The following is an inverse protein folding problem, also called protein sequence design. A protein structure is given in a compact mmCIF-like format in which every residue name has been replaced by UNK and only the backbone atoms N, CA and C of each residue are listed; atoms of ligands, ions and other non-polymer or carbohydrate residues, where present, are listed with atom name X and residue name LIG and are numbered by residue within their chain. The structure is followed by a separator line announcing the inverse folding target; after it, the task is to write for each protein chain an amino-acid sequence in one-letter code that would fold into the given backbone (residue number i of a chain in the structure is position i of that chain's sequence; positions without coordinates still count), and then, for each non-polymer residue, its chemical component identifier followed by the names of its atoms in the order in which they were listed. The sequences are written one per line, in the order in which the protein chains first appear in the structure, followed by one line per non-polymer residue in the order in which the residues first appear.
data_IF_941234031841
#
_entry.id   IF_941234031841
#
_cell.length_a   1.000
_cell.length_b   1.000
_cell.length_c   1.000
_cell.angle_alpha   90.00
_cell.angle_beta   90.00
_cell.angle_gamma   90.00
#
_symmetry.space_group_name_H-M   'P 1'
#
loop_
_entity.id
_entity.type
_entity.pdbx_description
1 polymer ?
#
# COMPACT_ATOMS: atom_id res chain seq x y z
N UNK A 1 -23.58 33.47 24.55
CA UNK A 1 -22.53 33.19 23.54
C UNK A 1 -20.92 33.00 24.18
N UNK A 2 -20.47 31.74 24.11
CA UNK A 2 -19.35 31.52 24.19
C UNK A 2 -19.14 30.14 23.79
N UNK A 3 -18.14 30.04 23.76
CA UNK A 3 -16.97 29.65 22.01
C UNK A 3 -17.13 28.04 22.18
N UNK A 4 -17.17 27.54 20.74
CA UNK A 4 -17.65 26.52 20.64
C UNK A 4 -15.83 25.79 20.52
N UNK A 5 -15.07 26.33 20.78
CA UNK A 5 -13.31 26.30 20.20
C UNK A 5 -13.74 25.04 21.34
N UNK A 6 -13.50 24.77 22.59
CA UNK A 6 -12.73 24.01 23.31
C UNK A 6 -12.78 22.69 23.44
N UNK A 7 -13.91 22.12 23.56
CA UNK A 7 -14.63 20.59 23.07
C UNK A 7 -13.95 19.97 22.08
N UNK A 8 -12.79 19.98 21.12
CA UNK A 8 -12.20 19.40 20.02
C UNK A 8 -11.18 19.18 20.27
N UNK A 9 -10.41 20.14 20.88
CA UNK A 9 -8.71 20.24 21.12
C UNK A 9 -8.17 19.40 22.34
N UNK A 10 -9.38 19.28 23.17
CA UNK A 10 -8.38 18.26 24.18
C UNK A 10 -8.81 16.56 23.70
N UNK A 11 -9.35 16.51 22.86
CA UNK A 11 -9.45 14.72 22.23
C UNK A 11 -7.79 14.51 21.63
N UNK A 12 -6.51 15.63 21.78
CA UNK A 12 -5.64 14.95 21.12
C UNK A 12 -5.01 14.73 22.95
N UNK A 13 -5.45 14.40 23.70
CA UNK A 13 -4.47 14.28 25.20
C UNK A 13 -3.65 13.04 25.42
N UNK A 14 -3.59 12.18 24.36
CA UNK A 14 -2.09 11.44 24.94
C UNK A 14 -1.84 10.95 23.33
N UNK A 15 -1.07 11.39 22.45
CA UNK A 15 -0.41 10.76 21.56
C UNK A 15 0.48 9.32 22.54
N UNK A 16 0.10 8.48 21.85
CA UNK A 16 0.85 7.27 22.27
C UNK A 16 1.40 6.40 21.13
N UNK A 17 2.73 6.85 20.86
CA UNK A 17 3.18 6.20 19.21
C UNK A 17 2.96 4.81 19.33
N UNK A 18 3.56 4.07 20.39
CA UNK A 18 3.26 2.57 20.64
C UNK A 18 2.13 1.81 20.34
N UNK A 19 1.08 2.45 20.46
CA UNK A 19 -0.24 1.79 20.09
C UNK A 19 -0.95 2.17 18.74
N UNK A 20 -0.11 2.93 17.75
CA UNK A 20 -0.28 3.20 16.10
C UNK A 20 0.63 2.13 15.76
N UNK A 21 1.54 1.80 16.17
CA UNK A 21 2.09 1.01 15.92
C UNK A 21 2.24 -0.61 16.03
N UNK A 22 1.38 -0.51 17.13
CA UNK A 22 1.34 -2.18 17.58
C UNK A 22 -0.43 -2.62 16.43
N UNK A 23 -1.03 -1.51 16.74
CA UNK A 23 -2.36 -2.22 15.69
C UNK A 23 -2.14 -1.90 14.32
N UNK A 24 -0.95 -1.57 13.57
CA UNK A 24 -0.86 -1.51 12.61
C UNK A 24 -0.78 -0.44 11.60
N UNK A 25 -0.82 0.36 11.08
CA UNK A 25 -1.06 2.07 10.29
C UNK A 25 -2.17 1.65 9.09
N UNK A 26 -2.34 0.24 8.77
CA UNK A 26 -3.76 -0.34 7.73
C UNK A 26 -4.82 0.08 8.79
N UNK A 27 -4.46 -0.09 9.99
CA UNK A 27 -5.81 -0.80 11.18
C UNK A 27 -6.73 0.99 11.53
N UNK A 28 -6.00 1.91 11.27
CA UNK A 28 -6.42 2.70 11.77
C UNK A 28 -7.53 3.70 10.40
N UNK A 29 -7.26 3.13 9.65
CA UNK A 29 -8.88 3.12 8.46
C UNK A 29 -9.96 2.29 8.74
N UNK A 30 -9.27 1.29 9.66
CA UNK A 30 -11.08 0.63 9.85
C UNK A 30 -12.20 0.91 10.18
N UNK A 31 -13.22 0.94 9.56
CA UNK A 31 -14.48 1.27 10.32
C UNK A 31 -15.67 0.21 10.44
N UNK A 32 -16.37 0.28 11.20
CA UNK A 32 -17.55 -0.76 11.48
C UNK A 32 -18.01 -1.43 10.39
N UNK A 33 -17.92 -0.76 9.21
CA UNK A 33 -17.93 -1.37 7.65
C UNK A 33 -17.06 -1.85 6.91
N UNK A 34 -16.30 -1.83 7.06
CA UNK A 34 -14.62 -1.49 6.14
C UNK A 34 -14.11 -2.06 7.11
N UNK A 35 -12.81 -2.63 6.41
CA UNK A 35 -11.05 -3.22 6.93
C UNK A 35 -10.42 -1.29 6.25
N UNK A 36 -9.50 -1.68 7.68
CA UNK A 36 -8.67 -0.49 7.09
C UNK A 36 -7.66 -0.59 5.36
N UNK A 37 -7.65 -2.21 5.09
CA UNK A 37 -7.17 -2.38 3.40
C UNK A 37 -8.34 -2.22 2.59
N UNK A 38 -9.49 -1.73 2.83
CA UNK A 38 -10.51 -2.13 1.81
C UNK A 38 -10.23 -0.32 1.61
N UNK A 39 -10.58 0.69 2.64
CA UNK A 39 -11.05 2.03 2.64
C UNK A 39 -9.51 2.56 2.33
N UNK A 40 -8.05 1.67 2.68
CA UNK A 40 -7.12 3.10 1.56
C UNK A 40 -7.10 1.94 0.29
N UNK A 41 -7.40 0.81 -0.43
CA UNK A 41 -7.52 0.42 -1.58
C UNK A 41 -8.16 1.24 -2.59
N UNK A 42 -9.71 1.48 -2.14
CA UNK A 42 -10.57 2.14 -2.81
C UNK A 42 -10.48 4.19 -2.97
N UNK A 43 -9.91 4.45 -1.78
CA UNK A 43 -8.98 5.83 -1.71
C UNK A 43 -8.32 5.93 -3.18
N UNK A 44 -7.10 4.71 -3.24
CA UNK A 44 -5.92 4.92 -3.99
C UNK A 44 -6.92 4.69 -5.38
N UNK A 45 -7.42 3.75 -5.82
CA UNK A 45 -8.33 2.96 -7.33
C UNK A 45 -9.33 4.72 -7.09
N UNK A 46 -9.51 5.00 -6.62
CA UNK A 46 -10.09 6.55 -6.94
C UNK A 46 -9.23 7.59 -6.97
N UNK A 47 -8.25 7.71 -7.04
CA UNK A 47 -7.10 8.44 -7.14
C UNK A 47 -6.47 8.44 -8.58
N UNK A 48 -6.35 6.86 -8.87
CA UNK A 48 -5.75 6.46 -9.91
C UNK A 48 -6.76 6.43 -11.46
N UNK A 49 -7.83 6.88 -10.79
CA UNK A 49 -8.90 6.72 -11.97
C UNK A 49 -9.82 5.65 -12.48
N UNK A 50 -9.64 4.41 -11.70
CA UNK A 50 -10.64 3.67 -11.97
C UNK A 50 -11.86 3.66 -10.79
N UNK A 51 -12.61 5.06 -10.22
CA UNK A 51 -13.57 5.15 -9.89
C UNK A 51 -13.78 4.20 -8.47
N UNK A 52 -14.88 4.53 -8.59
CA UNK A 52 -15.60 4.34 -6.57
C UNK A 52 -16.13 2.68 -6.65
N UNK A 53 -16.44 2.18 -8.16
CA UNK A 53 -16.85 0.33 -8.04
C UNK A 53 -16.09 -0.16 -8.93
N UNK A 54 -14.44 0.06 -8.88
CA UNK A 54 -14.12 -1.08 -9.41
C UNK A 54 -13.39 -1.92 -8.68
N UNK A 55 -13.10 -3.24 -8.44
CA UNK A 55 -12.79 -4.81 -8.49
C UNK A 55 -11.43 -4.94 -9.09
N UNK A 56 -10.67 -5.18 -7.74
CA UNK A 56 -9.39 -5.74 -7.74
C UNK A 56 -9.72 -7.71 -8.10
N UNK A 57 -8.67 -8.23 -8.27
CA UNK A 57 -8.25 -9.69 -7.96
C UNK A 57 -6.40 -9.99 -7.78
N UNK A 58 -7.03 -10.68 -6.51
CA UNK A 58 -5.90 -10.76 -5.83
C UNK A 58 -4.77 -11.46 -6.58
N UNK A 59 -3.59 -11.50 -6.24
CA UNK A 59 -2.35 -11.43 -6.98
C UNK A 59 -1.09 -12.12 -5.91
N UNK A 60 -1.13 -13.03 -5.86
CA UNK A 60 0.10 -14.18 -4.67
C UNK A 60 1.26 -13.84 -5.13
N UNK A 61 2.28 -13.64 -4.25
CA UNK A 61 3.79 -13.40 -4.54
C UNK A 61 4.10 -14.41 -3.96
N UNK A 62 5.45 -14.77 -3.28
CA UNK A 62 5.29 -15.68 -2.28
C UNK A 62 4.53 -16.16 -1.42
N UNK A 63 5.17 -15.25 -0.62
CA UNK A 63 3.89 -15.46 0.76
C UNK A 63 2.72 -13.80 0.91
N UNK A 64 3.09 -12.83 0.19
CA UNK A 64 2.35 -11.74 -0.03
C UNK A 64 1.23 -11.84 -0.80
N UNK A 65 -0.03 -11.88 -0.43
CA UNK A 65 -1.06 -11.23 -1.29
C UNK A 65 -1.10 -9.65 -1.76
N UNK A 66 -1.13 -8.85 -3.55
CA UNK A 66 -1.36 -8.34 -3.47
C UNK A 66 -2.57 -8.12 -3.83
N UNK A 67 -2.92 -6.84 -4.29
CA UNK A 67 -4.50 -6.48 -5.31
C UNK A 67 -4.00 -5.84 -6.46
N UNK A 68 -4.50 -6.74 -7.91
CA UNK A 68 -4.25 -6.19 -9.02
C UNK A 68 -5.36 -5.86 -9.40
N UNK A 69 -5.19 -4.64 -10.63
CA UNK A 69 -6.19 -4.17 -11.35
C UNK A 69 -5.15 -3.45 -12.87
N UNK A 70 -5.85 -4.36 -14.08
CA UNK A 70 -5.36 -3.72 -14.83
C UNK A 70 -4.06 -3.64 -15.07
N UNK A 71 -2.90 -2.20 -15.34
CA UNK A 71 -1.90 -2.35 -15.35
C UNK A 71 -1.14 -1.90 -13.70
N UNK A 72 -1.44 -1.40 -12.55
CA UNK A 72 -1.33 -1.43 -11.96
C UNK A 72 -1.13 -2.93 -10.25
N UNK A 73 -0.66 -2.50 -9.65
CA UNK A 73 -0.33 -3.49 -8.29
C UNK A 73 -0.19 -3.02 -7.29
N UNK A 74 -1.26 -3.20 -6.20
CA UNK A 74 -1.27 -1.86 -5.35
C UNK A 74 -0.85 -3.30 -3.93
N UNK A 75 0.10 -2.78 -2.75
CA UNK A 75 0.44 -3.85 -1.95
C UNK A 75 0.43 -2.52 -0.57
N UNK A 76 -0.62 -2.96 0.22
CA UNK A 76 -1.35 -1.69 1.20
C UNK A 76 -1.06 -2.54 2.42
N UNK A 77 -1.06 -4.11 2.59
CA UNK A 77 -1.09 -4.93 3.63
C UNK A 77 0.58 -4.79 4.82
N UNK A 78 1.27 -5.51 5.52
CA UNK A 78 2.16 -5.60 6.08
C UNK A 78 2.74 -7.21 5.39
N UNK A 79 4.23 -7.07 5.84
CA UNK A 79 4.06 -8.36 5.60
C UNK A 79 4.69 -8.93 4.08
N UNK A 80 4.98 -8.04 3.52
CA UNK A 80 5.89 -8.32 2.27
C UNK A 80 7.49 -7.73 2.86
N UNK A 81 7.90 -9.19 1.93
CA UNK A 81 9.74 -9.92 2.19
C UNK A 81 10.30 -9.83 1.06
N UNK A 82 11.54 -10.16 1.57
CA UNK A 82 12.82 -9.97 -0.06
C UNK A 82 12.21 -11.28 -0.55
N UNK A 83 11.80 -12.33 -0.39
CA UNK A 83 11.24 -13.64 -1.00
C UNK A 83 10.10 -13.01 -2.06
N UNK A 84 9.16 -12.17 -1.56
CA UNK A 84 8.36 -11.45 -2.49
C UNK A 84 8.63 -10.42 -3.20
N UNK A 85 9.98 -10.10 -2.81
CA UNK A 85 10.19 -8.65 -3.81
C UNK A 85 11.45 -9.50 -5.30
N UNK A 86 11.72 -10.70 -5.13
CA UNK A 86 12.63 -11.49 -5.98
C UNK A 86 11.34 -11.93 -6.69
N UNK A 87 10.43 -12.78 -6.07
CA UNK A 87 9.15 -13.02 -6.90
C UNK A 87 8.37 -12.24 -7.76
N UNK A 88 8.25 -10.95 -7.35
CA UNK A 88 7.73 -9.84 -7.87
C UNK A 88 8.72 -9.19 -9.31
N UNK A 89 10.06 -9.39 -8.88
CA UNK A 89 10.69 -8.90 -9.73
C UNK A 89 11.45 -9.94 -10.82
N UNK A 90 11.12 -11.50 -10.71
CA UNK A 90 11.51 -12.49 -11.92
C UNK A 90 9.96 -12.04 -12.49
N UNK A 91 9.20 -12.60 -12.11
CA UNK A 91 7.53 -12.51 -12.90
C UNK A 91 7.44 -10.56 -14.06
N UNK A 92 8.00 -10.15 -13.14
CA UNK A 92 7.84 -8.71 -14.18
C UNK A 92 9.16 -8.65 -15.34
N UNK A 93 10.36 -9.09 -15.01
CA UNK A 93 10.95 -9.88 -15.53
C UNK A 93 10.89 -10.93 -17.11
N UNK A 94 9.90 -12.13 -16.41
CA UNK A 94 9.56 -12.74 -17.46
C UNK A 94 8.23 -12.59 -18.48
N UNK A 95 7.55 -11.44 -18.33
CA UNK A 95 7.00 -10.94 -18.74
C UNK A 95 5.56 -11.68 -18.53
N UNK A 96 5.42 -12.78 -16.78
CA UNK A 96 4.18 -13.60 -16.38
C UNK A 96 3.27 -12.42 -15.83
N UNK A 97 3.96 -11.12 -15.23
CA UNK A 97 3.10 -9.66 -14.48
C UNK A 97 2.98 -8.85 -15.64
N UNK A 98 2.33 -8.69 -15.95
CA UNK A 98 1.80 -7.41 -17.24
C UNK A 98 1.32 -6.12 -16.71
N UNK A 99 2.54 -5.59 -15.36
CA UNK A 99 1.93 -3.63 -15.02
C UNK A 99 3.07 -3.45 -15.37
N UNK A 100 2.25 -1.62 -15.22
CA UNK A 100 3.15 -0.74 -15.30
C UNK A 100 3.33 0.65 -14.19
N UNK A 101 2.76 0.04 -13.11
CA UNK A 101 2.92 0.58 -12.01
C UNK A 101 2.93 -0.33 -10.85
N UNK A 102 3.27 0.13 -10.03
CA UNK A 102 3.23 -0.65 -8.22
C UNK A 102 2.78 0.30 -7.37
N UNK A 103 1.86 0.63 -6.57
CA UNK A 103 1.15 1.45 -5.01
C UNK A 103 1.93 0.55 -4.11
N UNK A 104 2.25 1.49 -3.38
CA UNK A 104 2.74 1.05 -1.92
C UNK A 104 1.84 2.00 -1.05
N UNK A 105 1.30 1.61 -0.09
CA UNK A 105 1.02 2.48 1.40
C UNK A 105 2.31 1.97 2.01
N UNK A 106 3.38 3.03 1.79
CA UNK A 106 4.85 3.40 2.75
C UNK A 106 4.61 2.50 4.13
N UNK A 107 4.24 2.91 5.05
CA UNK A 107 4.00 2.51 6.37
C UNK A 107 3.91 0.98 6.61
N UNK A 108 3.15 0.29 5.92
CA UNK A 108 3.87 -1.19 5.37
C UNK A 108 4.50 -1.88 5.32
N UNK A 109 5.37 -1.39 4.74
CA UNK A 109 6.83 -1.55 4.11
C UNK A 109 8.04 -1.73 4.91
N UNK A 110 8.72 -2.76 5.08
CA UNK A 110 9.98 -2.53 6.45
C UNK A 110 10.96 -1.53 5.28
N UNK A 111 11.67 -0.78 5.81
CA UNK A 111 12.81 0.20 5.15
C UNK A 111 13.37 -0.90 3.77
N UNK A 112 14.45 -1.71 4.81
CA UNK A 112 15.03 -2.80 4.34
C UNK A 112 14.36 -3.50 2.48
N UNK A 113 13.18 -3.63 3.17
CA UNK A 113 12.59 -3.99 1.62
C UNK A 113 11.64 -3.18 0.73
N UNK A 114 11.72 -1.82 1.10
CA UNK A 114 11.75 -0.65 0.23
C UNK A 114 12.73 -0.22 -0.66
N UNK A 115 13.87 -0.51 -0.22
CA UNK A 115 15.08 -0.15 -0.29
C UNK A 115 15.56 -1.02 -1.75
N UNK A 116 15.49 -2.30 -1.26
CA UNK A 116 15.50 -3.50 -2.13
C UNK A 116 14.79 -3.60 -3.31
N UNK A 117 13.56 -3.50 -3.43
CA UNK A 117 12.49 -3.14 -3.92
C UNK A 117 12.56 -2.35 -5.47
N UNK A 118 13.16 -1.03 -4.46
CA UNK A 118 13.78 0.31 -5.78
C UNK A 118 15.04 -0.16 -6.22
N UNK A 119 15.94 -0.79 -5.97
CA UNK A 119 16.75 -0.83 -6.59
C UNK A 119 17.13 -2.32 -7.72
N UNK A 120 16.20 -3.14 -7.48
CA UNK A 120 15.59 -4.06 -8.36
C UNK A 120 14.72 -3.53 -9.64
N UNK A 121 13.50 -2.85 -9.28
CA UNK A 121 12.75 -2.41 -10.40
C UNK A 121 14.05 -1.26 -11.00
N UNK A 122 14.83 -0.09 -10.60
CA UNK A 122 15.83 0.23 -11.48
C UNK A 122 16.64 -0.47 -12.21
N UNK A 123 17.07 -1.45 -11.23
CA UNK A 123 17.70 -2.77 -12.66
C UNK A 123 17.18 -2.88 -14.05
N UNK A 124 15.66 -3.12 -13.38
CA UNK A 124 14.42 -3.80 -14.51
C UNK A 124 14.38 -2.63 -15.67
N UNK A 125 14.68 -1.26 -15.61
CA UNK A 125 14.02 -0.31 -16.74
C UNK A 125 14.85 -0.13 -17.89
N UNK A 126 15.53 -1.24 -17.91
CA UNK A 126 16.59 -1.41 -19.13
C UNK A 126 15.60 -2.41 -20.09
N UNK A 127 14.79 -3.00 -19.39
CA UNK A 127 14.16 -3.75 -20.46
C UNK A 127 12.56 -3.43 -20.18
N UNK A 128 11.82 -3.17 -18.81
CA UNK A 128 10.22 -2.59 -18.86
C UNK A 128 10.47 -1.47 -17.60
N UNK A 129 9.65 -0.85 -18.21
CA UNK A 129 9.53 0.56 -16.92
C UNK A 129 8.09 0.09 -16.08
N UNK A 130 8.61 0.31 -15.24
CA UNK A 130 7.72 0.46 -13.77
C UNK A 130 7.67 1.05 -12.86
N UNK A 131 6.73 2.24 -12.83
CA UNK A 131 6.92 3.25 -11.82
C UNK A 131 6.35 2.95 -10.69
N UNK A 132 7.13 3.36 -9.24
CA UNK A 132 6.93 2.69 -7.95
C UNK A 132 6.40 4.32 -7.40
N UNK A 133 5.01 3.77 -6.91
CA UNK A 133 4.15 5.51 -5.81
C UNK A 133 4.46 4.96 -5.07
N UNK A 134 5.28 5.83 -3.93
CA UNK A 134 4.76 5.62 -2.66
C UNK A 134 3.72 6.88 -2.17
N UNK A 135 2.81 6.13 -1.24
CA UNK A 135 1.57 6.55 -0.16
C UNK A 135 1.89 6.73 0.54
N UNK A 136 0.99 7.63 1.48
CA UNK A 136 1.29 8.14 3.16
C UNK A 136 0.02 8.09 3.55
#
# INVERSE_FOLDING_TARGET
MESLGDKTLDKLENFNPDALFSEGMVNLFATDCSSGKASILTTYLAKDGYGLTCHTGTYQLDTYVADKVTDSLYIIEKGLTSDDVVTLIKRLACRELDINRIVLYSYSVEFNVLQELKKNLSNLQNNKHVELIERY
#
